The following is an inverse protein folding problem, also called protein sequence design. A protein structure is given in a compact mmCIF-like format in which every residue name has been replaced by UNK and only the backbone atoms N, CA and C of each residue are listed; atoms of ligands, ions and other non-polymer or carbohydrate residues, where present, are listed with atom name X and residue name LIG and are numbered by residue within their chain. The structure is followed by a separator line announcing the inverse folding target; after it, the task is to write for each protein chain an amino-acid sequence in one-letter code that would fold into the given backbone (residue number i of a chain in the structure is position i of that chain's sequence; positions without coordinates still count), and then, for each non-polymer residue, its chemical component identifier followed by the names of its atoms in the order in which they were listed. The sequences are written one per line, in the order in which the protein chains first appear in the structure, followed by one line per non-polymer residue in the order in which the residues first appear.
data_IF_466019201981
#
_entry.id   IF_466019201981
#
_cell.length_a   1.000
_cell.length_b   1.000
_cell.length_c   1.000
_cell.angle_alpha   90.00
_cell.angle_beta   90.00
_cell.angle_gamma   90.00
#
_symmetry.space_group_name_H-M   'P 1'
#
loop_
_entity.id
_entity.type
_entity.pdbx_description
1 polymer ?
#
# COMPACT_ATOMS: atom_id res chain seq x y z
N UNK A 1 32.46 18.37 8.86
CA UNK A 1 30.85 18.23 8.72
C UNK A 1 30.86 17.55 7.25
N UNK A 2 30.04 16.21 7.29
CA UNK A 2 29.44 15.50 6.46
C UNK A 2 28.08 16.15 6.16
N UNK A 3 28.18 16.34 4.23
CA UNK A 3 27.18 16.88 3.55
C UNK A 3 26.10 15.71 3.86
N UNK A 4 25.08 16.01 4.37
CA UNK A 4 23.66 15.14 4.35
C UNK A 4 23.31 14.63 3.02
N UNK A 5 23.69 13.23 2.77
CA UNK A 5 23.21 12.58 1.47
C UNK A 5 21.76 13.30 1.05
N UNK A 6 22.19 13.65 -0.43
CA UNK A 6 20.87 14.98 -1.01
C UNK A 6 19.72 13.29 -1.01
N UNK A 7 18.60 13.57 -0.50
CA UNK A 7 17.30 12.56 -0.65
C UNK A 7 16.99 12.56 -2.34
N UNK A 8 17.39 11.49 -2.97
CA UNK A 8 16.51 11.37 -4.36
C UNK A 8 15.38 9.82 -3.85
N UNK A 9 14.88 9.89 -5.60
CA UNK A 9 13.86 8.78 -5.39
C UNK A 9 14.49 7.44 -6.33
N UNK A 10 15.40 7.33 -6.35
CA UNK A 10 16.46 6.66 -6.46
C UNK A 10 17.22 5.92 -4.98
N UNK A 11 17.83 6.45 -4.09
CA UNK A 11 18.18 6.84 -3.06
C UNK A 11 17.25 6.04 -2.03
N UNK A 12 15.98 6.51 -2.06
CA UNK A 12 14.60 6.09 -1.14
C UNK A 12 14.68 4.45 -1.98
N UNK A 13 14.59 4.71 -2.90
CA UNK A 13 14.29 3.32 -3.94
C UNK A 13 14.94 1.79 -3.46
N UNK A 14 16.23 2.24 -3.74
CA UNK A 14 17.21 1.35 -2.89
C UNK A 14 17.50 0.89 -2.01
N UNK A 15 17.00 1.73 -0.79
CA UNK A 15 17.09 1.86 0.08
C UNK A 15 16.19 1.08 0.39
N UNK A 16 14.85 1.08 0.70
CA UNK A 16 13.58 0.48 1.29
C UNK A 16 13.53 -1.20 0.20
N UNK A 17 14.10 -0.96 -0.58
CA UNK A 17 13.99 -2.61 -1.68
C UNK A 17 14.67 -3.58 -1.10
N UNK A 18 15.74 -3.58 -0.40
CA UNK A 18 16.77 -4.02 0.54
C UNK A 18 16.14 -4.58 2.40
N UNK A 19 15.37 -3.88 2.61
CA UNK A 19 14.62 -4.04 3.70
C UNK A 19 14.00 -5.09 4.04
N UNK A 20 14.60 -5.85 5.12
CA UNK A 20 14.02 -7.47 5.43
C UNK A 20 13.09 -7.59 5.89
N UNK A 21 11.70 -7.31 5.64
CA UNK A 21 10.71 -7.95 5.87
C UNK A 21 10.45 -9.48 6.62
N UNK A 22 11.15 -10.27 6.58
CA UNK A 22 10.69 -11.81 6.25
C UNK A 22 10.06 -11.22 8.27
N UNK A 23 10.27 -11.24 8.94
CA UNK A 23 9.92 -11.08 10.50
C UNK A 23 8.65 -10.64 10.39
N UNK A 24 8.25 -9.70 9.93
CA UNK A 24 6.67 -9.04 9.92
C UNK A 24 5.45 -9.49 8.96
N UNK A 25 6.06 -10.14 7.95
CA UNK A 25 5.42 -10.64 6.82
C UNK A 25 4.35 -11.72 7.46
N UNK A 26 2.80 -12.08 6.85
CA UNK A 26 2.25 -13.05 7.87
C UNK A 26 1.20 -13.41 6.24
N UNK A 27 1.00 -14.67 6.42
CA UNK A 27 0.70 -15.47 5.54
C UNK A 27 -1.56 -15.52 5.88
N UNK A 28 -1.95 -14.73 4.85
CA UNK A 28 -3.40 -15.15 5.09
C UNK A 28 -3.71 -15.52 3.49
N UNK A 29 -4.69 -16.28 3.22
CA UNK A 29 -5.19 -17.47 2.19
C UNK A 29 -4.01 -17.45 1.26
N UNK A 30 -2.31 -18.01 1.67
CA UNK A 30 -1.82 -18.29 0.79
C UNK A 30 -0.83 -17.14 0.01
N UNK A 31 -1.39 -15.83 0.62
CA UNK A 31 -0.87 -14.41 0.29
C UNK A 31 -0.01 -14.21 1.67
N UNK A 32 1.28 -13.66 1.01
CA UNK A 32 2.02 -12.72 2.02
C UNK A 32 1.70 -11.47 2.42
N UNK A 33 1.82 -11.14 3.47
CA UNK A 33 0.94 -9.87 4.07
C UNK A 33 2.17 -8.75 4.92
N UNK A 34 2.00 -7.73 4.84
CA UNK A 34 2.48 -6.97 6.11
C UNK A 34 1.42 -6.22 6.29
N UNK A 35 1.62 -6.14 8.00
CA UNK A 35 0.73 -4.98 8.50
C UNK A 35 1.05 -3.50 8.24
N UNK A 36 0.10 -2.27 7.95
CA UNK A 36 0.37 -1.16 7.87
C UNK A 36 1.24 -0.98 9.21
N UNK A 37 1.18 -1.28 10.19
CA UNK A 37 2.27 -0.41 11.77
C UNK A 37 3.71 -1.34 11.23
N UNK A 38 4.00 -2.48 11.03
CA UNK A 38 5.52 -2.82 10.43
C UNK A 38 6.04 -2.47 9.48
N UNK A 39 5.03 -1.81 8.75
CA UNK A 39 5.57 -1.36 7.35
C UNK A 39 6.18 0.10 7.82
N UNK A 40 5.37 1.05 8.41
CA UNK A 40 5.35 2.57 8.91
C UNK A 40 6.69 1.88 9.71
N UNK A 41 6.70 1.51 10.90
CA UNK A 41 8.06 1.04 11.88
C UNK A 41 8.78 1.04 11.05
N UNK A 42 9.26 0.08 9.92
CA UNK A 42 10.32 -0.27 8.94
C UNK A 42 10.52 1.34 8.04
N UNK A 43 9.93 2.17 7.44
CA UNK A 43 9.75 2.96 6.79
C UNK A 43 10.46 4.20 7.88
N UNK A 44 9.87 4.48 8.81
CA UNK A 44 10.30 5.37 10.03
C UNK A 44 11.92 4.77 10.21
N UNK A 45 12.43 4.12 10.59
CA UNK A 45 13.65 3.21 10.68
C UNK A 45 14.61 3.66 9.61
N UNK A 46 14.17 4.10 8.58
CA UNK A 46 15.35 4.13 7.53
C UNK A 46 14.74 5.62 6.99
N UNK A 47 13.65 6.42 7.10
CA UNK A 47 12.96 7.61 7.10
C UNK A 47 12.66 8.29 7.96
N UNK A 48 13.05 8.60 8.93
CA UNK A 48 12.11 9.08 10.15
C UNK A 48 11.53 10.77 9.58
N UNK A 49 11.83 11.09 8.88
CA UNK A 49 11.46 12.64 8.76
C UNK A 49 10.18 11.92 7.68
N UNK A 50 9.55 11.38 7.18
CA UNK A 50 8.91 10.63 6.33
C UNK A 50 7.18 11.22 7.28
N UNK A 51 6.33 11.55 6.57
CA UNK A 51 4.91 11.74 6.63
C UNK A 51 3.98 11.21 5.38
N UNK A 52 2.60 11.42 5.97
CA UNK A 52 1.54 10.63 5.38
C UNK A 52 0.38 11.95 5.26
N UNK A 53 -0.25 11.51 4.36
CA UNK A 53 -1.94 12.13 3.94
C UNK A 53 -3.12 11.24 3.32
N UNK A 54 -3.64 11.21 3.87
CA UNK A 54 -5.20 10.71 3.33
C UNK A 54 -6.00 11.85 2.99
N UNK A 55 -6.35 11.74 1.82
CA UNK A 55 -7.25 12.57 0.61
C UNK A 55 -8.86 12.37 1.39
N UNK A 56 -9.72 13.03 1.39
CA UNK A 56 -11.05 12.67 1.53
C UNK A 56 -11.46 11.84 0.40
N UNK A 57 -12.10 10.74 1.58
CA UNK A 57 -12.58 9.50 -0.24
C UNK A 57 -13.67 10.67 -0.79
N UNK A 58 -13.34 9.66 -2.27
CA UNK A 58 -14.17 10.02 -2.87
C UNK A 58 -15.22 9.52 -3.85
N UNK A 59 -16.65 9.83 -3.55
CA UNK A 59 -18.15 8.56 -3.93
C UNK A 59 -18.06 9.04 -5.30
N UNK A 60 -18.45 7.65 -5.83
CA UNK A 60 -18.78 7.41 -7.09
C UNK A 60 -20.43 7.24 -7.11
N UNK A 61 -21.59 7.00 -7.95
CA UNK A 61 -22.35 7.02 -8.37
C UNK A 61 -23.66 7.79 -7.62
N UNK A 62 -24.79 7.61 -7.56
CA UNK A 62 -25.61 7.80 -6.51
C UNK A 62 -25.97 7.66 -5.53
N UNK A 63 -26.78 8.28 -4.65
CA UNK A 63 -27.30 8.06 -3.68
C UNK A 63 -28.00 7.00 -3.28
N UNK A 64 -27.58 6.00 -1.88
CA UNK A 64 -27.86 4.65 -1.61
C UNK A 64 -27.24 3.59 -2.78
N UNK A 65 -26.36 3.82 -3.56
CA UNK A 65 -25.64 2.93 -4.56
C UNK A 65 -23.82 3.27 -4.45
N UNK A 66 -23.65 3.98 -3.79
CA UNK A 66 -22.39 4.77 -4.31
C UNK A 66 -20.97 4.10 -3.69
N UNK A 67 -20.22 3.63 -4.87
CA UNK A 67 -18.61 3.04 -3.90
C UNK A 67 -17.73 3.87 -3.73
N UNK A 68 -16.72 3.60 -3.16
CA UNK A 68 -15.61 5.03 -2.83
C UNK A 68 -14.36 4.41 -3.42
N UNK A 69 -13.41 5.35 -3.14
CA UNK A 69 -11.86 5.31 -3.38
C UNK A 69 -11.53 5.90 -2.57
N UNK A 70 -10.21 5.42 -2.10
CA UNK A 70 -9.35 6.25 -1.14
C UNK A 70 -7.95 6.84 -1.63
N UNK A 71 -7.36 7.83 -1.42
CA UNK A 71 -6.19 7.89 -1.79
C UNK A 71 -5.45 8.28 -0.75
N UNK A 72 -4.01 7.83 -0.64
CA UNK A 72 -2.75 8.30 0.33
C UNK A 72 -1.46 8.53 -0.21
N UNK A 73 -0.85 9.72 -0.13
CA UNK A 73 0.50 10.28 -0.34
C UNK A 73 1.42 9.68 0.75
N UNK A 74 2.63 9.56 0.69
CA UNK A 74 3.80 9.73 0.97
C UNK A 74 4.44 10.69 0.71
N UNK A 75 5.08 11.52 1.67
CA UNK A 75 6.53 12.23 1.53
C UNK A 75 7.83 12.32 2.10
N UNK A 76 8.72 12.11 1.43
CA UNK A 76 9.87 12.18 2.10
C UNK A 76 10.93 13.49 1.48
N UNK A 77 10.71 14.53 2.64
CA UNK A 77 11.30 15.85 1.55
C UNK A 77 10.46 16.17 0.94
N UNK A 78 11.40 16.13 -0.30
CA UNK A 78 10.43 16.58 -1.61
C UNK A 78 10.09 15.66 -2.40
N UNK A 79 10.24 14.43 -1.67
CA UNK A 79 9.46 13.01 -2.70
C UNK A 79 8.52 12.81 -2.49
N UNK A 80 7.63 12.84 -3.49
CA UNK A 80 5.99 11.87 -3.00
C UNK A 80 5.86 10.79 -3.91
N UNK A 81 5.37 10.05 -3.63
CA UNK A 81 4.44 8.57 -4.05
C UNK A 81 3.01 9.16 -3.40
N UNK A 82 1.94 8.61 -4.42
CA UNK A 82 0.18 8.54 -3.91
C UNK A 82 -0.02 6.92 -5.01
N UNK A 83 -1.01 6.67 -4.36
CA UNK A 83 -1.65 5.69 -4.67
C UNK A 83 -3.60 5.35 -4.55
N UNK A 84 -4.08 4.98 -4.88
CA UNK A 84 -5.38 5.30 -4.83
C UNK A 84 -5.94 3.83 -4.99
N UNK A 85 -7.18 3.47 -4.53
CA UNK A 85 -7.82 1.84 -4.22
C UNK A 85 -9.01 2.11 -4.32
N UNK A 86 -10.23 1.35 -4.46
CA UNK A 86 -11.38 1.12 -4.05
C UNK A 86 -11.73 0.81 -2.74
N UNK A 87 -12.75 1.04 -2.24
CA UNK A 87 -12.92 0.72 -0.56
C UNK A 87 -13.62 -0.71 -1.17
N UNK A 88 -12.84 -1.81 -0.16
CA UNK A 88 -13.38 -2.98 -0.81
C UNK A 88 -13.51 -4.01 0.24
N UNK A 89 -14.23 -5.24 0.00
CA UNK A 89 -14.38 -6.14 0.46
C UNK A 89 -13.20 -6.86 1.17
N UNK A 90 -12.64 -7.46 2.21
CA UNK A 90 -11.18 -8.05 2.56
C UNK A 90 -11.01 -9.72 2.14
N UNK A 91 -12.53 -10.03 1.72
CA UNK A 91 -12.43 -11.50 1.45
C UNK A 91 -12.83 -11.78 -0.42
N UNK A 92 -12.32 -12.89 -0.62
CA UNK A 92 -12.85 -13.26 -2.20
C UNK A 92 -14.22 -13.63 -2.39
N UNK A 93 -15.10 -13.14 -3.35
CA UNK A 93 -13.91 -12.30 -4.60
C UNK A 93 -14.72 -11.05 -3.72
N UNK A 94 -13.27 -9.80 -4.31
CA UNK A 94 -13.00 -8.52 -3.59
C UNK A 94 -13.68 -7.96 -4.71
N UNK A 95 -14.90 -6.84 -4.19
CA UNK A 95 -15.90 -6.42 -4.81
C UNK A 95 -15.80 -4.87 -4.00
N UNK A 96 -16.15 -4.32 -4.62
CA UNK A 96 -16.62 -2.99 -3.77
C UNK A 96 -17.46 -2.79 -3.18
N UNK A 97 -17.51 -2.34 -2.01
CA UNK A 97 -18.22 -1.78 -0.89
C UNK A 97 -19.53 -0.83 -1.20
N UNK A 98 -20.53 -1.49 -1.44
CA UNK A 98 -21.39 -0.37 -1.66
C UNK A 98 -21.91 0.30 -0.24
N UNK A 99 -22.08 1.89 -0.71
CA UNK A 99 -22.00 2.69 0.36
C UNK A 99 -21.48 2.47 2.01
N UNK A 100 -20.33 2.23 1.89
CA UNK A 100 -19.45 1.98 3.07
C UNK A 100 -19.39 2.64 4.09
N UNK A 101 -19.01 2.11 5.25
CA UNK A 101 -19.00 2.79 6.42
C UNK A 101 -17.72 3.15 6.57
N UNK A 102 -17.89 3.86 7.87
CA UNK A 102 -16.40 4.55 7.96
C UNK A 102 -15.31 3.55 8.16
N UNK A 103 -15.31 2.53 9.19
CA UNK A 103 -14.83 1.22 9.19
C UNK A 103 -13.83 0.80 8.07
N UNK A 104 -15.01 0.98 7.05
CA UNK A 104 -14.50 -0.06 5.54
C UNK A 104 -14.02 0.99 5.21
N UNK A 105 -13.91 2.29 4.75
CA UNK A 105 -13.15 3.28 4.52
C UNK A 105 -11.62 3.62 5.42
N UNK A 106 -11.64 3.62 6.40
CA UNK A 106 -10.70 3.20 7.54
C UNK A 106 -9.68 1.85 7.21
N UNK A 107 -9.83 0.80 7.04
CA UNK A 107 -9.57 -0.49 6.42
C UNK A 107 -8.84 -0.29 4.99
N UNK A 108 -9.73 0.27 4.32
CA UNK A 108 -9.33 0.79 2.75
C UNK A 108 -7.99 1.60 3.20
N UNK A 109 -7.82 2.85 3.74
CA UNK A 109 -6.77 3.55 4.00
C UNK A 109 -5.45 2.81 4.20
N UNK A 110 -6.08 1.94 4.86
CA UNK A 110 -4.40 1.59 5.89
C UNK A 110 -4.16 -0.28 4.70
N UNK A 111 -4.89 -0.21 3.27
CA UNK A 111 -4.56 -1.54 2.91
C UNK A 111 -3.37 -0.03 1.56
N UNK A 112 -4.32 1.08 1.73
CA UNK A 112 -3.32 1.92 0.70
C UNK A 112 -2.33 2.44 1.58
N UNK A 113 -2.71 2.26 2.17
CA UNK A 113 -0.87 3.52 3.09
C UNK A 113 0.07 2.25 2.51
N UNK A 114 0.17 1.05 3.44
CA UNK A 114 0.87 -0.22 2.58
C UNK A 114 1.35 -0.28 1.03
N UNK A 115 -0.07 0.12 0.37
CA UNK A 115 0.67 0.01 -1.02
C UNK A 115 1.44 1.05 -1.73
N UNK A 116 1.58 2.05 -0.92
CA UNK A 116 2.43 3.19 -1.10
C UNK A 116 3.56 3.16 -0.98
N UNK A 117 3.82 2.35 0.14
CA UNK A 117 5.26 2.08 0.92
C UNK A 117 5.98 1.26 -0.01
N UNK A 118 5.03 0.52 -0.76
CA UNK A 118 5.21 -0.94 -1.83
C UNK A 118 6.02 0.11 -2.92
N UNK A 119 5.21 0.85 -3.49
CA UNK A 119 5.74 1.58 -4.61
C UNK A 119 6.96 2.47 -3.89
N UNK A 120 6.89 2.64 -3.08
CA UNK A 120 8.70 3.48 -2.89
C UNK A 120 9.39 2.37 -2.49
N UNK A 121 9.51 0.88 -2.64
CA UNK A 121 9.82 -0.15 -2.74
C UNK A 121 10.00 -1.05 -1.50
N UNK A 122 9.53 -0.29 -0.31
CA UNK A 122 9.06 -1.64 0.53
C UNK A 122 7.75 -2.71 0.88
N UNK A 123 8.73 -3.75 0.88
CA UNK A 123 8.15 -4.70 0.81
C UNK A 123 7.33 -5.39 -0.84
N UNK A 124 7.71 -4.21 -1.58
CA UNK A 124 7.20 -4.28 -3.27
C UNK A 124 7.40 -6.31 -3.60
N UNK A 125 8.59 -6.28 -3.00
CA UNK A 125 8.49 -8.24 -3.43
C UNK A 125 7.62 -9.11 -3.14
N UNK A 126 6.38 -8.33 -2.16
CA UNK A 126 6.27 -9.69 -1.92
C UNK A 126 4.47 -9.81 -2.69
N UNK A 127 4.32 -8.21 -3.47
CA UNK A 127 3.13 -8.28 -4.73
C UNK A 127 3.77 -8.81 -5.69
N UNK A 128 5.37 -8.20 -6.37
CA UNK A 128 5.98 -8.78 -8.01
C UNK A 128 5.71 -10.55 -7.53
N UNK A 129 5.71 -11.07 -6.21
CA UNK A 129 5.91 -12.83 -6.17
C UNK A 129 4.29 -12.73 -6.13
N UNK A 130 3.22 -12.23 -6.20
CA UNK A 130 1.88 -13.02 -6.30
C UNK A 130 1.36 -12.54 -8.04
N UNK A 131 2.56 -11.43 -8.34
CA UNK A 131 1.89 -11.86 -9.90
C UNK A 131 2.83 -12.77 -10.40
N UNK A 132 3.53 -13.12 -10.68
CA UNK A 132 4.31 -14.01 -11.04
C UNK A 132 3.08 -15.51 -10.40
N UNK A 133 2.67 -15.63 -9.18
CA UNK A 133 2.42 -17.40 -8.85
C UNK A 133 0.87 -17.31 -9.68
N UNK A 134 0.34 -16.11 -9.79
CA UNK A 134 -1.16 -15.87 -10.16
C UNK A 134 -1.01 -15.91 -11.57
N UNK A 135 0.20 -15.65 -12.26
CA UNK A 135 0.20 -16.12 -13.78
C UNK A 135 0.24 -17.40 -13.91
N UNK A 136 0.81 -18.02 -13.22
CA UNK A 136 0.78 -19.81 -12.75
C UNK A 136 -0.19 -20.27 -12.88
N UNK A 137 -0.88 -19.91 -11.67
CA UNK A 137 -1.61 -20.96 -11.21
C UNK A 137 -3.19 -20.69 -11.79
N UNK A 138 -3.16 -19.28 -11.88
CA UNK A 138 -4.83 -18.91 -12.05
C UNK A 138 -5.06 -18.47 -13.40
N UNK A 139 -4.51 -17.95 -14.26
CA UNK A 139 -4.38 -18.19 -15.55
C UNK A 139 -4.85 -16.74 -16.36
N UNK A 140 -5.86 -15.76 -14.70
CA UNK A 140 -6.49 -15.18 -14.81
C UNK A 140 -6.34 -13.66 -15.34
N UNK A 141 -4.88 -13.17 -15.07
CA UNK A 141 -4.29 -12.08 -15.02
C UNK A 141 -4.75 -11.07 -13.75
N UNK A 142 -5.86 -11.21 -13.10
CA UNK A 142 -5.97 -10.58 -12.44
C UNK A 142 -4.98 -9.98 -10.90
N UNK A 143 -5.24 -8.44 -10.63
CA UNK A 143 -4.26 -8.32 -9.67
C UNK A 143 -4.62 -8.49 -8.46
N UNK A 144 -3.87 -9.31 -7.30
CA UNK A 144 -4.56 -9.65 -6.03
C UNK A 144 -4.33 -8.18 -5.26
N UNK A 145 -5.30 -7.35 -4.77
CA UNK A 145 -5.19 -6.50 -3.69
C UNK A 145 -5.19 -6.74 -2.53
#
# INVERSE_FOLDING_TARGET
MTKAKELSYKVVWDTLRKVDCSKVTTTKMGLDYIGWADAWSLLMDNFPQATYVFDDPVFYGVEGKRTCMVTCSIYIGNLERSWSLPVMTASMPMKSIVEPSSRDISDAQARCFVKVMGMMGLGLHLWEKRTNESKTDLGSGEMPF
#
